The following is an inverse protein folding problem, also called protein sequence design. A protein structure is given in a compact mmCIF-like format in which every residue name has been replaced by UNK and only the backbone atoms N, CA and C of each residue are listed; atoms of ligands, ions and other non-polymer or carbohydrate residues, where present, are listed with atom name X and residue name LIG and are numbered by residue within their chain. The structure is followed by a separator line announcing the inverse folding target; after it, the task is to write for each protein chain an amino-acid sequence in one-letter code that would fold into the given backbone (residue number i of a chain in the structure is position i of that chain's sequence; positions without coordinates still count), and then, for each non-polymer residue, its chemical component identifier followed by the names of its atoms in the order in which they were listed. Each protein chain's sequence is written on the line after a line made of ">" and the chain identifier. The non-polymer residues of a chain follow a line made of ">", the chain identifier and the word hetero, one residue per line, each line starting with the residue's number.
data_IF_304850726571
#
_entry.id   IF_304850726571
#
_cell.length_a   1.000
_cell.length_b   1.000
_cell.length_c   1.000
_cell.angle_alpha   90.00
_cell.angle_beta   90.00
_cell.angle_gamma   90.00
#
_symmetry.space_group_name_H-M   'P 1'
#
loop_
_entity.id
_entity.type
_entity.pdbx_description
1 polymer ?
#
# COMPACT_ATOMS: atom_id res chain seq x y z
N UNK A 1 -24.07 0.31 27.67
CA UNK A 1 -23.92 1.00 25.96
C UNK A 1 -25.05 1.92 26.12
N UNK A 2 -24.94 2.96 25.19
CA UNK A 2 -26.50 3.26 24.61
C UNK A 2 -27.23 2.44 23.88
N UNK A 3 -28.37 2.61 24.12
CA UNK A 3 -29.45 1.14 22.75
C UNK A 3 -29.13 1.29 21.86
N UNK A 4 -28.46 2.38 20.70
CA UNK A 4 -28.38 2.38 20.01
C UNK A 4 -26.96 1.70 19.54
N UNK A 5 -25.85 2.10 20.05
CA UNK A 5 -24.85 0.97 19.76
C UNK A 5 -25.21 -0.26 19.63
N UNK A 6 -25.69 -0.90 20.56
CA UNK A 6 -26.24 -2.44 20.73
C UNK A 6 -27.27 -3.05 19.33
N UNK A 7 -27.97 -1.87 18.95
CA UNK A 7 -28.59 -2.24 17.92
C UNK A 7 -27.92 -1.96 16.45
N UNK A 8 -27.09 -0.92 15.97
CA UNK A 8 -25.56 -1.27 15.80
C UNK A 8 -25.36 -2.60 15.36
N UNK A 9 -24.61 -3.29 16.28
CA UNK A 9 -24.20 -3.84 16.75
C UNK A 9 -24.78 -5.44 16.28
N UNK A 10 -25.95 -5.13 16.87
CA UNK A 10 -26.67 -6.57 16.01
C UNK A 10 -27.40 -6.67 14.68
N UNK A 11 -27.69 -5.47 14.74
CA UNK A 11 -27.55 -5.40 13.02
C UNK A 11 -26.04 -5.98 12.09
N UNK A 12 -25.07 -5.02 12.22
CA UNK A 12 -24.15 -5.68 11.44
C UNK A 12 -23.47 -7.34 11.87
N UNK A 13 -24.09 -7.43 13.15
CA UNK A 13 -24.02 -9.53 13.66
C UNK A 13 -24.79 -9.41 12.35
N UNK A 14 -26.04 -9.15 12.14
CA UNK A 14 -27.25 -10.14 11.86
C UNK A 14 -27.10 -9.88 9.89
N UNK A 15 -25.85 -9.01 9.36
CA UNK A 15 -25.88 -8.24 8.13
C UNK A 15 -24.47 -9.33 7.52
N UNK A 16 -24.03 -10.44 8.31
CA UNK A 16 -22.98 -11.49 8.64
C UNK A 16 -23.62 -12.66 7.84
N UNK A 17 -24.86 -12.90 8.61
CA UNK A 17 -25.51 -13.75 7.91
C UNK A 17 -26.34 -13.04 6.57
N UNK A 18 -26.81 -12.69 6.71
CA UNK A 18 -27.63 -12.04 5.43
C UNK A 18 -27.00 -11.73 4.20
N UNK A 19 -26.07 -11.67 4.12
CA UNK A 19 -24.27 -11.64 2.90
C UNK A 19 -23.76 -12.80 3.09
N UNK A 20 -24.15 -14.01 3.84
CA UNK A 20 -24.18 -15.20 3.39
C UNK A 20 -22.31 -15.41 4.26
N UNK A 21 -21.97 -14.45 4.92
CA UNK A 21 -20.51 -14.64 5.00
C UNK A 21 -20.25 -15.45 6.63
N UNK A 22 -21.69 -15.75 7.13
CA UNK A 22 -21.90 -16.56 7.89
C UNK A 22 -23.46 -17.29 7.83
N UNK A 23 -22.93 -18.40 8.23
CA UNK A 23 -24.27 -19.45 8.89
C UNK A 23 -24.36 -20.30 9.77
N UNK A 24 -25.65 -20.79 9.78
CA UNK A 24 -26.08 -21.43 10.98
C UNK A 24 -25.54 -22.41 11.12
N UNK A 25 -25.10 -23.27 12.40
CA UNK A 25 -24.48 -25.10 12.60
C UNK A 25 -22.69 -24.49 12.24
N UNK A 26 -22.18 -25.13 13.47
CA UNK A 26 -20.11 -25.22 13.22
C UNK A 26 -20.32 -26.37 12.46
N UNK A 27 -20.71 -27.57 12.53
CA UNK A 27 -20.59 -28.87 12.04
C UNK A 27 -21.88 -29.33 12.09
N UNK A 28 -21.73 -31.23 11.48
CA UNK A 28 -23.38 -31.75 11.75
C UNK A 28 -23.84 -32.05 12.75
N UNK A 29 -22.95 -32.30 13.83
CA UNK A 29 -22.81 -32.89 15.28
C UNK A 29 -23.67 -31.54 16.17
N UNK A 30 -23.40 -29.89 15.76
CA UNK A 30 -23.85 -29.13 15.78
C UNK A 30 -24.33 -28.36 15.01
N UNK A 31 -25.29 -28.49 13.82
CA UNK A 31 -25.94 -28.04 13.21
C UNK A 31 -26.92 -26.68 13.08
N UNK A 32 -27.28 -26.13 14.32
CA UNK A 32 -28.42 -25.31 14.97
C UNK A 32 -28.11 -24.14 15.54
N UNK A 33 -28.56 -23.07 15.77
CA UNK A 33 -27.77 -22.05 16.84
C UNK A 33 -28.15 -22.45 18.24
N UNK A 34 -27.08 -22.05 18.54
CA UNK A 34 -26.36 -20.75 18.49
C UNK A 34 -24.41 -21.15 17.81
N UNK A 35 -24.70 -22.41 17.06
CA UNK A 35 -23.22 -22.51 16.92
C UNK A 35 -23.78 -21.77 14.87
N UNK A 36 -22.46 -21.24 14.97
CA UNK A 36 -22.48 -20.66 13.24
C UNK A 36 -20.72 -21.26 12.69
N UNK A 37 -20.53 -21.15 11.52
CA UNK A 37 -19.39 -21.13 10.58
C UNK A 37 -18.92 -20.14 9.90
N UNK A 38 -17.91 -19.81 9.12
CA UNK A 38 -17.46 -19.14 7.83
C UNK A 38 -17.79 -19.81 6.77
N UNK A 39 -18.67 -19.25 5.83
CA UNK A 39 -18.91 -19.95 4.71
C UNK A 39 -17.44 -19.96 3.91
N UNK A 40 -17.98 -20.45 2.72
CA UNK A 40 -16.74 -20.78 1.52
C UNK A 40 -16.80 -19.21 1.33
N UNK A 41 -17.89 -18.24 1.11
CA UNK A 41 -18.05 -16.63 0.73
C UNK A 41 -17.24 -15.88 2.24
N UNK A 42 -17.50 -16.35 2.77
CA UNK A 42 -16.73 -15.27 4.19
C UNK A 42 -15.30 -15.59 4.14
N UNK A 43 -14.80 -16.77 4.10
CA UNK A 43 -13.61 -17.32 3.64
C UNK A 43 -12.41 -15.89 2.53
N UNK A 44 -13.07 -16.01 1.44
CA UNK A 44 -12.83 -15.64 0.40
C UNK A 44 -12.32 -13.65 0.92
N UNK A 45 -13.77 -13.48 1.46
CA UNK A 45 -13.88 -11.80 1.99
C UNK A 45 -13.31 -11.75 2.79
N UNK A 46 -12.71 -12.98 3.62
CA UNK A 46 -11.25 -12.53 4.38
C UNK A 46 -10.48 -12.70 3.90
N UNK A 47 -9.85 -13.52 2.67
CA UNK A 47 -8.87 -13.27 2.30
C UNK A 47 -8.39 -12.27 0.99
N UNK A 48 -9.73 -11.33 0.74
CA UNK A 48 -10.03 -10.19 -0.27
C UNK A 48 -9.62 -9.04 0.70
N UNK A 49 -10.13 -9.43 2.12
CA UNK A 49 -10.09 -8.01 3.54
C UNK A 49 -8.38 -8.21 3.81
N UNK A 50 -7.40 -9.05 3.52
CA UNK A 50 -6.40 -9.18 3.79
C UNK A 50 -5.71 -7.88 3.25
N UNK A 51 -6.13 -7.42 2.02
CA UNK A 51 -5.83 -6.37 1.43
C UNK A 51 -5.97 -4.84 2.00
N UNK A 52 -7.37 -5.13 2.78
CA UNK A 52 -7.63 -3.29 3.48
C UNK A 52 -6.70 -3.47 4.78
N UNK A 53 -6.25 -2.13 4.50
CA UNK A 53 -5.72 -1.19 5.68
C UNK A 53 -6.20 -1.24 6.86
N UNK A 54 -7.60 -1.41 7.19
CA UNK A 54 -8.53 -1.67 8.44
C UNK A 54 -7.82 -3.10 9.04
N UNK A 55 -7.21 -3.92 8.90
CA UNK A 55 -6.54 -5.25 9.18
C UNK A 55 -4.50 -4.84 8.61
N UNK A 56 -4.25 -4.24 9.32
CA UNK A 56 -2.39 -4.08 9.44
C UNK A 56 -1.73 -5.50 9.44
N UNK A 57 -2.13 -6.42 10.34
CA UNK A 57 -1.27 -8.06 9.82
C UNK A 57 -1.90 -8.44 8.67
N UNK A 58 -3.08 -8.45 8.10
CA UNK A 58 -3.40 -9.13 7.07
C UNK A 58 -2.53 -8.44 5.72
N UNK A 59 -2.89 -7.06 6.09
CA UNK A 59 -2.44 -5.99 4.90
C UNK A 59 -0.67 -6.44 4.80
N UNK A 60 0.21 -6.78 5.79
CA UNK A 60 1.98 -6.43 5.69
C UNK A 60 2.06 -7.90 5.35
N UNK A 61 1.09 -8.69 5.94
CA UNK A 61 1.35 -10.65 5.42
C UNK A 61 0.89 -10.44 3.91
N UNK A 62 0.22 -9.80 3.01
CA UNK A 62 -0.17 -10.10 1.73
C UNK A 62 0.97 -8.82 1.25
N UNK A 63 1.28 -7.89 1.31
CA UNK A 63 2.75 -7.56 1.05
C UNK A 63 4.18 -7.82 0.79
N UNK A 64 3.99 -8.32 2.14
CA UNK A 64 5.31 -9.46 2.51
C UNK A 64 5.11 -10.66 1.04
N UNK A 65 4.28 -10.95 1.07
CA UNK A 65 4.68 -11.97 -0.20
C UNK A 65 4.28 -11.90 -1.40
N UNK A 66 4.12 -10.53 -1.83
CA UNK A 66 4.63 -9.58 -3.03
C UNK A 66 5.81 -9.34 -3.84
N UNK A 67 6.30 -8.47 -2.36
CA UNK A 67 7.21 -7.54 -2.64
C UNK A 67 8.25 -7.57 -1.35
N UNK A 68 9.48 -7.35 -1.65
CA UNK A 68 10.29 -6.96 -0.32
C UNK A 68 10.72 -5.06 -0.36
N UNK A 69 10.61 -4.61 0.87
CA UNK A 69 10.58 -3.48 1.65
C UNK A 69 12.22 -3.37 2.31
N UNK A 70 12.25 -2.17 2.28
CA UNK A 70 13.85 -1.47 3.04
C UNK A 70 13.25 -1.15 4.48
N UNK A 71 13.43 -1.89 5.30
CA UNK A 71 13.28 -2.03 7.00
C UNK A 71 12.70 -0.83 6.98
N UNK A 72 13.06 0.54 6.96
CA UNK A 72 12.75 2.14 6.80
C UNK A 72 11.66 2.12 5.63
N UNK A 73 11.18 1.73 5.32
CA UNK A 73 9.88 1.52 4.70
C UNK A 73 8.68 1.11 5.21
N UNK A 74 9.01 -0.34 5.97
CA UNK A 74 8.47 -1.11 6.88
C UNK A 74 7.96 -0.54 8.01
N UNK A 75 9.33 -0.15 8.57
CA UNK A 75 9.04 0.87 9.88
C UNK A 75 7.83 2.08 9.72
N UNK A 76 7.72 3.13 8.61
CA UNK A 76 6.78 3.74 8.84
C UNK A 76 5.53 3.35 8.07
N UNK A 77 5.18 2.39 7.65
CA UNK A 77 4.35 1.42 7.06
C UNK A 77 3.18 1.04 7.86
N UNK A 78 4.07 0.38 9.21
CA UNK A 78 3.31 -0.15 10.11
C UNK A 78 2.56 1.03 11.30
N UNK A 79 3.63 1.94 11.28
CA UNK A 79 2.95 3.29 11.69
C UNK A 79 1.76 3.60 11.00
N UNK A 80 1.88 3.68 10.14
CA UNK A 80 1.06 4.34 8.64
C UNK A 80 -0.47 4.02 8.98
N UNK A 81 -0.12 2.26 9.34
CA UNK A 81 -1.43 1.20 8.98
C UNK A 81 -2.19 1.90 10.48
N UNK A 82 -1.29 1.62 11.67
CA UNK A 82 -1.70 2.02 12.73
C UNK A 82 -2.57 3.39 13.16
N UNK A 83 -2.05 4.20 12.44
CA UNK A 83 -2.45 5.99 12.33
C UNK A 83 -4.09 5.36 11.67
N UNK A 84 -3.94 4.84 10.79
CA UNK A 84 -5.08 4.64 9.86
C UNK A 84 -6.38 3.84 10.44
N UNK A 85 -6.08 2.65 11.66
CA UNK A 85 -6.86 1.98 12.06
C UNK A 85 -7.84 2.99 13.78
N UNK A 86 -6.62 3.99 13.75
CA UNK A 86 -6.86 4.67 14.99
C UNK A 86 -7.88 5.95 14.31
N UNK A 87 -8.12 6.21 13.15
CA UNK A 87 -8.72 7.46 12.83
C UNK A 87 -7.97 8.33 12.34
N UNK A 88 -6.53 8.78 12.56
CA UNK A 88 -5.36 9.57 12.32
C UNK A 88 -5.10 9.88 10.69
N UNK A 89 -5.88 10.30 10.21
CA UNK A 89 -6.14 9.88 8.53
C UNK A 89 -4.68 10.94 8.23
N UNK A 90 -4.60 11.98 8.85
CA UNK A 90 -3.12 12.93 8.59
C UNK A 90 -2.22 12.35 8.58
N UNK A 91 -1.83 11.44 10.31
CA UNK A 91 -0.70 11.26 10.37
C UNK A 91 -0.58 9.90 9.33
N UNK A 92 -1.57 9.12 9.17
CA UNK A 92 -1.34 8.01 7.91
C UNK A 92 -0.91 8.08 7.35
N UNK A 93 -1.32 9.20 6.10
CA UNK A 93 -0.85 9.65 5.44
C UNK A 93 0.43 10.57 5.15
N UNK A 94 1.10 10.48 6.36
CA UNK A 94 2.42 11.17 6.05
C UNK A 94 3.25 10.48 6.32
N UNK A 95 2.93 9.22 7.45
CA UNK A 95 3.60 7.59 7.00
C UNK A 95 3.72 7.31 6.11
N UNK A 96 2.61 6.92 5.46
CA UNK A 96 2.82 6.36 4.20
C UNK A 96 3.37 6.92 2.76
N UNK A 97 3.53 7.92 3.27
CA UNK A 97 4.10 9.22 2.10
C UNK A 97 5.74 9.07 2.47
N UNK A 98 6.07 8.53 3.83
CA UNK A 98 7.40 8.60 4.45
C UNK A 98 7.69 7.15 3.56
N UNK A 99 6.73 5.79 4.04
CA UNK A 99 7.09 4.47 3.68
C UNK A 99 7.84 4.75 1.99
N UNK A 100 6.66 5.71 1.45
CA UNK A 100 6.82 5.50 -0.49
C UNK A 100 8.39 6.21 -0.42
N UNK A 101 8.66 7.13 -0.04
CA UNK A 101 9.39 8.09 -0.30
C UNK A 101 10.72 6.99 0.23
N UNK A 102 10.87 6.47 1.08
CA UNK A 102 12.19 5.29 1.16
C UNK A 102 12.29 4.04 0.36
N UNK A 103 11.22 4.04 -0.22
CA UNK A 103 11.05 2.94 -1.53
C UNK A 103 11.55 3.53 -2.45
N UNK A 104 11.41 4.87 -2.86
CA UNK A 104 12.30 5.49 -3.82
C UNK A 104 13.91 5.92 -3.65
N UNK A 105 13.79 6.19 -2.59
CA UNK A 105 15.49 6.08 -1.99
C UNK A 105 16.05 4.93 -2.25
N UNK A 106 15.70 4.04 -2.01
CA UNK A 106 16.16 2.98 -2.15
C UNK A 106 16.44 1.98 -3.47
N UNK A 107 15.44 2.27 -4.29
CA UNK A 107 15.30 1.87 -5.98
C UNK A 107 16.41 2.83 -6.36
N UNK A 108 17.04 4.33 -6.31
CA UNK A 108 17.87 5.28 -6.58
C UNK A 108 18.88 4.87 -6.17
N UNK A 109 18.98 4.25 -4.99
CA UNK A 109 20.20 3.53 -4.48
C UNK A 109 20.68 2.14 -4.85
N UNK A 110 20.25 1.83 -5.41
CA UNK A 110 20.57 0.95 -6.10
C UNK A 110 20.83 0.91 -7.73
N UNK A 111 20.15 1.49 -8.29
CA UNK A 111 20.75 2.19 -9.60
C UNK A 111 21.81 2.85 -9.34
N UNK A 112 22.52 3.58 -8.72
CA UNK A 112 23.42 4.16 -8.62
C UNK A 112 24.68 3.35 -7.76
N UNK A 113 24.37 2.33 -7.28
CA UNK A 113 25.16 0.94 -6.89
C UNK A 113 25.46 0.09 -8.40
N UNK A 114 24.51 0.08 -8.88
CA UNK A 114 24.61 -0.81 -10.19
C UNK A 114 25.46 -0.02 -11.44
N UNK A 115 25.24 1.11 -11.52
CA UNK A 115 25.89 1.91 -12.92
C UNK A 115 26.59 2.93 -12.04
N UNK A 116 28.03 2.69 -12.54
CA UNK A 116 28.98 3.41 -11.97
C UNK A 116 29.07 5.17 -12.86
N UNK A 117 29.77 5.77 -11.97
CA UNK A 117 30.36 7.41 -12.47
C UNK A 117 29.91 7.69 -14.28
N UNK A 118 30.79 6.32 -14.69
CA UNK A 118 30.90 6.35 -16.21
C UNK A 118 29.71 5.93 -16.73
N UNK A 119 28.79 5.44 -16.28
CA UNK A 119 27.37 5.22 -17.16
C UNK A 119 26.58 6.70 -17.23
N UNK A 120 26.84 7.49 -17.37
CA UNK A 120 26.18 8.99 -17.73
C UNK A 120 24.93 8.76 -16.77
N UNK A 121 24.69 8.67 -15.64
CA UNK A 121 23.39 9.01 -14.67
C UNK A 121 22.87 10.30 -14.59
N UNK A 122 21.56 10.33 -14.64
CA UNK A 122 20.83 11.57 -14.51
C UNK A 122 21.57 12.05 -13.48
N UNK A 123 22.28 13.48 -13.17
CA UNK A 123 22.56 14.29 -12.14
C UNK A 123 21.49 14.50 -11.22
N UNK A 124 20.23 14.23 -11.07
CA UNK A 124 19.51 14.46 -10.39
C UNK A 124 18.94 13.36 -9.48
N UNK A 125 19.62 12.15 -9.36
CA UNK A 125 19.71 11.24 -8.58
C UNK A 125 20.49 11.57 -7.31
N UNK A 126 21.48 12.39 -7.24
CA UNK A 126 21.87 12.55 -6.30
C UNK A 126 21.72 14.01 -5.66
N UNK A 127 20.36 13.99 -5.85
CA UNK A 127 19.68 15.91 -5.30
C UNK A 127 19.44 14.55 -3.75
N UNK A 128 19.19 15.83 -2.79
CA UNK A 128 18.57 15.60 -1.43
C UNK A 128 17.08 15.78 -2.00
N UNK A 129 16.70 16.78 -2.73
CA UNK A 129 14.61 16.26 -2.94
C UNK A 129 14.61 15.50 -3.52
N UNK A 130 13.71 14.62 -3.17
CA UNK A 130 12.64 13.26 -3.23
C UNK A 130 12.07 14.18 -4.84
N UNK A 131 11.84 15.18 -5.24
CA UNK A 131 11.19 15.09 -6.63
C UNK A 131 12.05 15.32 -7.88
N UNK A 132 13.06 15.84 -7.45
CA UNK A 132 14.42 15.50 -8.47
C UNK A 132 14.99 14.24 -8.25
N UNK A 133 15.04 13.47 -7.27
CA UNK A 133 15.31 11.99 -7.59
C UNK A 133 14.22 11.62 -8.22
N UNK A 134 12.75 11.47 -8.25
CA UNK A 134 11.73 10.90 -8.96
C UNK A 134 11.92 11.30 -10.40
N UNK A 135 12.44 11.82 -10.65
CA UNK A 135 12.78 12.78 -12.04
C UNK A 135 13.76 12.20 -12.71
N UNK A 136 14.89 12.30 -11.87
CA UNK A 136 16.00 11.30 -12.23
C UNK A 136 15.96 9.67 -12.23
N UNK A 137 14.95 8.72 -11.97
CA UNK A 137 14.18 7.72 -12.03
C UNK A 137 13.80 7.64 -12.87
N UNK A 138 12.47 8.72 -13.45
CA UNK A 138 12.20 8.61 -14.50
C UNK A 138 12.55 8.43 -15.64
N UNK A 139 13.79 9.47 -16.06
CA UNK A 139 14.74 9.91 -16.90
C UNK A 139 15.56 8.40 -17.14
N UNK A 140 16.25 7.79 -16.51
CA UNK A 140 16.24 6.76 -16.43
C UNK A 140 16.18 5.94 -16.74
N UNK A 141 14.89 5.52 -16.06
CA UNK A 141 14.00 4.30 -16.46
C UNK A 141 13.37 4.49 -18.01
N UNK A 142 12.79 5.37 -18.56
CA UNK A 142 12.66 5.75 -19.58
C UNK A 142 13.50 5.53 -20.93
N UNK A 143 14.91 5.97 -20.18
CA UNK A 143 15.69 5.37 -21.56
C UNK A 143 16.42 4.24 -21.38
N UNK A 144 15.99 2.97 -20.36
CA UNK A 144 16.04 1.63 -20.38
C UNK A 144 14.96 1.08 -20.74
N UNK A 145 13.64 1.43 -21.03
CA UNK A 145 12.13 0.92 -21.32
C UNK A 145 11.90 -0.26 -22.57
N UNK A 146 12.65 0.06 -23.25
CA UNK A 146 13.27 -1.07 -24.55
C UNK A 146 13.91 -2.18 -24.17
N UNK A 147 14.33 -2.58 -23.49
CA UNK A 147 15.61 -3.37 -22.25
C UNK A 147 14.67 -3.84 -21.34
N UNK A 148 13.91 -3.48 -20.77
CA UNK A 148 12.57 -4.09 -19.89
C UNK A 148 12.06 -5.02 -20.64
N UNK A 149 11.89 -6.30 -19.90
CA UNK A 149 10.75 -7.59 -19.63
C UNK A 149 9.65 -7.00 -19.85
N UNK A 150 8.49 -7.54 -20.58
CA UNK A 150 7.21 -6.92 -20.61
C UNK A 150 6.50 -6.85 -19.99
N UNK A 151 6.44 -7.90 -19.00
CA UNK A 151 5.83 -7.59 -17.52
C UNK A 151 6.23 -6.41 -16.71
N UNK A 152 7.68 -6.40 -16.87
CA UNK A 152 8.19 -5.04 -15.60
C UNK A 152 7.55 -3.52 -16.73
N UNK A 153 7.48 -3.65 -18.24
CA UNK A 153 7.13 -2.46 -18.91
C UNK A 153 5.89 -2.14 -18.96
N UNK A 154 5.09 -2.93 -18.81
CA UNK A 154 3.08 -2.90 -18.27
C UNK A 154 3.23 -2.24 -17.16
N UNK A 155 3.93 -2.84 -16.21
CA UNK A 155 3.54 -2.61 -14.70
C UNK A 155 4.32 -1.18 -14.62
N UNK A 156 5.29 -0.84 -15.14
CA UNK A 156 5.88 0.61 -14.94
C UNK A 156 5.20 1.69 -15.75
N UNK A 157 4.13 1.27 -17.19
CA UNK A 157 3.55 2.44 -17.32
C UNK A 157 2.10 2.55 -16.84
N UNK A 158 2.02 1.29 -16.28
CA UNK A 158 0.60 1.34 -15.25
C UNK A 158 0.70 2.01 -13.87
N UNK A 159 1.73 1.99 -13.37
CA UNK A 159 1.61 2.47 -11.72
C UNK A 159 2.85 3.71 -11.67
N UNK A 160 3.78 3.64 -12.00
CA UNK A 160 4.89 4.78 -12.42
C UNK A 160 4.26 6.88 -12.13
N UNK A 161 3.17 6.53 -12.80
CA UNK A 161 2.23 8.02 -12.54
C UNK A 161 1.76 8.14 -11.20
N UNK A 162 0.83 6.62 -10.71
CA UNK A 162 0.68 6.65 -9.36
C UNK A 162 1.44 7.17 -8.49
N UNK A 163 2.86 5.86 -8.60
CA UNK A 163 3.81 6.22 -7.46
C UNK A 163 4.39 7.44 -7.37
N UNK A 164 4.71 8.60 -8.37
CA UNK A 164 5.09 9.69 -8.08
C UNK A 164 4.30 10.73 -7.77
N UNK A 165 2.49 10.12 -8.13
CA UNK A 165 1.21 11.00 -7.79
C UNK A 165 1.07 11.00 -6.08
N UNK A 166 1.26 9.94 -5.65
CA UNK A 166 0.96 9.08 -4.19
C UNK A 166 2.20 9.89 -3.49
N UNK A 167 3.34 10.19 -3.69
CA UNK A 167 4.31 10.76 -3.15
C UNK A 167 4.34 12.61 -3.07
N UNK A 168 3.65 13.14 -4.42
CA UNK A 168 3.73 14.87 -4.07
C UNK A 168 2.37 14.87 -3.53
N UNK A 169 1.32 14.00 -2.99
CA UNK A 169 0.49 14.68 -2.57
C UNK A 169 0.25 14.01 -0.89
N UNK A 170 1.04 13.27 -0.49
CA UNK A 170 1.35 13.04 0.76
C UNK A 170 2.25 14.00 1.54
N UNK A 171 3.11 14.18 0.52
CA UNK A 171 4.06 15.58 0.86
C UNK A 171 3.63 17.63 0.95
N UNK A 172 2.85 17.37 -0.17
CA UNK A 172 2.56 18.70 -0.33
C UNK A 172 1.36 18.97 0.34
N UNK A 173 0.46 18.29 0.44
CA UNK A 173 -0.83 18.50 0.60
C UNK A 173 -0.96 18.29 2.36
N UNK A 174 -0.67 16.87 2.90
CA UNK A 174 -0.41 16.90 3.97
C UNK A 174 0.50 17.71 5.16
N UNK A 175 1.62 17.65 4.99
CA UNK A 175 2.75 18.73 5.19
C UNK A 175 2.52 20.13 5.28
N UNK A 176 1.68 20.72 4.49
CA UNK A 176 1.74 22.08 4.78
C UNK A 176 0.26 21.91 4.86
N UNK A 177 0.11 23.68 6.47
CA UNK A 177 -0.81 23.73 7.04
C UNK A 177 -1.74 24.68 6.57
N UNK A 178 -2.05 24.78 5.39
CA UNK A 178 -3.17 25.29 4.69
C UNK A 178 -4.10 24.92 4.34
N UNK A 179 -4.93 23.55 5.14
CA UNK A 179 -5.93 22.87 5.06
C UNK A 179 -5.62 22.43 6.05
N UNK A 180 -7.59 22.90 7.19
CA UNK A 180 -8.27 21.68 8.03
C UNK A 180 -8.16 20.32 8.15
N UNK A 181 -8.35 19.81 6.73
CA UNK A 181 -8.89 19.01 6.27
C UNK A 181 -8.21 18.68 4.86
N UNK A 182 -6.50 17.97 5.10
CA UNK A 182 -5.73 18.47 3.80
C UNK A 182 -6.10 16.46 2.95
N UNK A 183 -7.19 15.83 3.48
CA UNK A 183 -7.15 14.47 3.08
C UNK A 183 -8.18 13.92 3.61
N UNK A 184 -8.69 12.83 2.83
CA UNK A 184 -10.12 12.44 2.85
C UNK A 184 -9.72 10.78 3.53
N UNK A 185 -10.44 10.27 4.43
CA UNK A 185 -10.28 8.80 5.07
C UNK A 185 -10.35 8.02 3.63
N UNK A 186 -11.01 8.65 2.43
CA UNK A 186 -10.97 7.41 1.25
C UNK A 186 -10.23 7.88 0.35
N UNK A 187 -9.07 8.60 0.36
CA UNK A 187 -7.91 9.35 -0.47
C UNK A 187 -6.61 8.45 0.25
N UNK A 188 -6.85 8.47 1.73
CA UNK A 188 -5.70 7.86 2.29
C UNK A 188 -5.79 6.00 2.50
N UNK A 189 -7.07 5.87 2.26
CA UNK A 189 -7.67 4.43 1.71
C UNK A 189 -6.98 3.66 0.44
N UNK A 190 -7.34 4.58 -0.57
CA UNK A 190 -7.23 4.52 -1.89
C UNK A 190 -5.22 4.46 -1.92
N UNK A 191 -4.74 5.36 -1.31
CA UNK A 191 -3.30 5.10 -1.23
C UNK A 191 -3.24 4.12 -0.50
N UNK A 192 -3.26 3.72 0.73
CA UNK A 192 -2.84 2.14 1.09
C UNK A 192 -3.14 0.84 -0.34
N UNK A 193 -4.36 0.93 -0.77
CA UNK A 193 -4.60 0.07 -1.76
C UNK A 193 -3.57 -0.01 -3.11
N UNK A 194 -3.00 1.22 -3.57
CA UNK A 194 -1.86 1.43 -4.25
C UNK A 194 -0.56 0.61 -3.90
N UNK A 195 -0.41 1.36 -2.86
CA UNK A 195 0.86 0.93 -2.39
C UNK A 195 1.53 -0.20 -2.46
N UNK A 196 0.69 -1.39 -2.23
CA UNK A 196 1.66 -2.91 -2.40
C UNK A 196 1.92 -3.05 -4.06
N UNK A 197 1.32 -2.20 -4.86
CA UNK A 197 1.49 -2.09 -6.63
C UNK A 197 2.61 -1.15 -6.51
N UNK A 198 3.09 0.20 -5.71
CA UNK A 198 4.45 0.92 -5.92
C UNK A 198 5.35 -0.01 -5.76
N UNK A 199 5.07 -0.81 -4.45
CA UNK A 199 6.39 -1.98 -3.84
C UNK A 199 6.74 -2.74 -4.76
N UNK A 200 5.76 -3.42 -5.60
CA UNK A 200 6.10 -4.50 -6.48
C UNK A 200 6.81 -4.03 -8.00
N UNK A 201 6.64 -2.41 -8.36
CA UNK A 201 7.05 -1.88 -8.98
C UNK A 201 8.69 -2.00 -9.23
N UNK A 202 8.57 -1.39 -7.92
CA UNK A 202 10.50 -0.77 -7.12
C UNK A 202 11.20 -1.82 -7.28
N UNK A 203 10.51 -3.30 -6.73
CA UNK A 203 11.34 -5.02 -6.96
C UNK A 203 11.27 -4.91 -7.90
N UNK A 204 10.65 -5.15 -8.97
CA UNK A 204 10.52 -5.43 -10.58
C UNK A 204 11.71 -4.68 -11.35
N UNK A 205 11.86 -3.11 -10.94
CA UNK A 205 12.88 -2.36 -11.39
C UNK A 205 14.33 -2.53 -11.09
N UNK A 206 14.42 -3.24 -9.73
CA UNK A 206 15.51 -3.28 -9.45
C UNK A 206 16.34 -4.95 -9.85
N UNK A 207 15.42 -5.39 -10.28
CA UNK A 207 15.79 -6.49 -10.71
C UNK A 207 15.55 -6.46 -12.36
N UNK A 208 15.12 -5.81 -12.89
CA UNK A 208 15.84 -5.52 -14.25
C UNK A 208 16.99 -4.80 -14.63
N UNK A 209 17.56 -4.36 -13.31
CA UNK A 209 19.24 -3.08 -13.61
C UNK A 209 19.93 -4.29 -13.11
N UNK A 210 19.73 -5.62 -12.44
CA UNK A 210 20.71 -6.25 -12.21
C UNK A 210 20.74 -7.30 -13.16
N UNK A 211 19.90 -7.61 -14.00
CA UNK A 211 20.13 -8.59 -15.18
C UNK A 211 20.76 -8.29 -16.52
#
# INVERSE_FOLDING_TARGET
>A
MPLALEQEYLAEFHNLFRTGYLAWGHNLSNASRPFFHITAIGKRAIEIGRRDPSNPIGYMAHLNSIASLPEISTSYLDEALHCFVSAQHKAAAVMLGAASEAIAIDLRDAVVATFGPEDNLPNNLNNWLISKVLNGLKTFFDGKKSEFPRETKEKYEAYWAAFTHQLRTTRNDVGHPTSLNPVSEEAVHASFLIFPEIAQLANHLKKSIES
#
